data_IF_172341955035
#
_entry.id   IF_172341955035
#
_cell.length_a   1.000
_cell.length_b   1.000
_cell.length_c   1.000
_cell.angle_alpha   90.00
_cell.angle_beta   90.00
_cell.angle_gamma   90.00
#
_symmetry.space_group_name_H-M   'P 1'
#
loop_
_entity.id
_entity.type
_entity.pdbx_description
1 polymer ?
#
# COMPACT_ATOMS: atom_id res chain seq x y z
N UNK A 1 17.26 75.92 10.69
CA UNK A 1 18.13 74.86 9.59
C UNK A 1 17.09 73.48 9.94
N UNK A 2 16.93 73.73 8.28
CA UNK A 2 15.89 72.40 8.07
C UNK A 2 16.65 70.95 7.63
N UNK A 3 16.65 69.99 8.53
CA UNK A 3 16.70 68.49 8.10
C UNK A 3 15.54 67.87 7.48
N UNK A 4 15.89 67.50 6.03
CA UNK A 4 16.24 66.69 5.29
C UNK A 4 16.44 65.36 6.18
N UNK A 5 15.95 64.15 5.93
CA UNK A 5 14.63 64.00 4.73
C UNK A 5 15.26 62.70 4.49
N UNK A 6 14.51 61.45 4.58
CA UNK A 6 14.96 60.03 4.51
C UNK A 6 13.36 59.34 4.84
N UNK A 7 12.72 58.62 4.00
CA UNK A 7 11.49 57.98 3.68
C UNK A 7 12.17 56.53 3.71
N UNK A 8 10.94 55.44 4.26
CA UNK A 8 11.16 53.88 4.71
C UNK A 8 12.16 53.40 5.69
N UNK A 9 11.74 52.88 6.62
CA UNK A 9 11.36 51.36 6.61
C UNK A 9 10.61 50.88 7.23
N UNK A 10 9.45 50.04 6.72
CA UNK A 10 9.25 49.21 7.65
C UNK A 10 9.96 47.68 8.18
N UNK A 11 10.17 48.10 9.28
CA UNK A 11 11.43 47.63 10.14
C UNK A 11 10.63 47.07 11.29
N UNK A 12 10.61 46.31 11.82
CA UNK A 12 10.40 45.12 12.34
C UNK A 12 9.38 43.61 12.24
N UNK A 13 9.91 42.53 11.85
CA UNK A 13 10.55 42.00 12.28
C UNK A 13 9.89 40.85 13.93
N UNK A 14 9.50 39.85 13.57
CA UNK A 14 9.20 38.82 14.34
C UNK A 14 9.06 39.60 16.08
N UNK A 15 7.74 38.25 16.24
CA UNK A 15 7.87 37.28 17.43
C UNK A 15 7.07 36.59 17.39
N UNK A 16 6.06 35.77 17.17
CA UNK A 16 4.97 35.30 17.73
C UNK A 16 5.62 33.37 17.74
N UNK A 17 6.54 33.42 18.16
CA UNK A 17 7.06 31.80 18.26
C UNK A 17 7.72 31.85 19.74
N UNK A 18 6.45 30.94 20.74
CA UNK A 18 6.59 30.05 21.79
C UNK A 18 5.71 29.97 22.96
N UNK A 19 5.87 28.60 23.05
CA UNK A 19 4.60 28.20 23.81
C UNK A 19 3.49 27.71 22.69
N UNK A 20 3.31 26.33 21.65
CA UNK A 20 3.27 25.46 22.74
C UNK A 20 4.16 23.72 22.10
N UNK A 21 5.09 23.19 22.65
CA UNK A 21 5.61 22.01 23.06
C UNK A 21 4.65 20.77 22.72
N UNK A 22 5.27 19.97 21.73
CA UNK A 22 5.13 18.57 21.50
C UNK A 22 3.85 17.65 22.08
N UNK A 23 3.34 17.36 21.27
CA UNK A 23 2.68 15.88 20.99
C UNK A 23 2.39 15.47 19.97
N UNK A 24 3.21 14.21 19.49
CA UNK A 24 2.48 13.38 18.60
C UNK A 24 2.41 14.27 17.04
N UNK A 25 2.82 14.12 16.26
CA UNK A 25 3.56 14.50 14.82
C UNK A 25 3.01 13.05 14.35
N UNK A 26 2.25 12.30 14.41
CA UNK A 26 2.05 11.17 13.07
C UNK A 26 2.69 11.45 12.36
N UNK A 27 3.73 11.08 11.45
CA UNK A 27 3.82 11.30 10.28
C UNK A 27 3.55 10.84 9.47
N UNK A 28 2.17 11.34 8.79
CA UNK A 28 1.25 10.59 7.87
C UNK A 28 2.47 11.35 6.56
N UNK A 29 2.97 9.89 5.80
CA UNK A 29 3.85 10.09 4.51
C UNK A 29 2.34 10.50 3.61
N UNK A 30 3.66 11.51 2.61
CA UNK A 30 2.69 12.13 1.61
C UNK A 30 1.80 11.21 0.99
N UNK A 31 0.71 11.85 0.57
CA UNK A 31 -0.08 10.73 -0.36
C UNK A 31 0.16 10.41 -1.43
N UNK A 32 1.08 10.63 -1.90
CA UNK A 32 1.68 9.63 -3.45
C UNK A 32 3.26 9.10 -2.97
N UNK A 33 3.56 8.67 -1.17
CA UNK A 33 4.34 8.34 -0.89
C UNK A 33 4.29 6.39 -1.18
N UNK A 34 3.24 6.07 -1.34
CA UNK A 34 2.75 4.96 -1.49
C UNK A 34 2.64 4.36 -3.05
N UNK A 35 2.79 5.24 -3.82
CA UNK A 35 2.61 4.78 -5.28
C UNK A 35 4.40 3.74 -5.87
N UNK A 36 5.18 4.18 -5.19
CA UNK A 36 6.25 3.16 -5.72
C UNK A 36 5.84 2.33 -4.59
N UNK A 37 6.75 1.26 -5.72
CA UNK A 37 7.18 -0.23 -5.12
C UNK A 37 8.02 -0.75 -3.88
N UNK A 38 7.58 -0.42 -2.70
CA UNK A 38 8.38 -0.80 -1.46
C UNK A 38 9.90 -1.25 -1.84
N UNK A 39 11.46 -1.30 -1.57
CA UNK A 39 12.04 -2.25 -1.79
C UNK A 39 12.22 -3.35 -0.39
N UNK A 40 11.44 -3.27 0.66
CA UNK A 40 11.59 -4.26 1.67
C UNK A 40 9.72 -4.64 1.98
N UNK A 41 9.74 -5.78 1.12
CA UNK A 41 7.99 -6.42 1.33
C UNK A 41 7.68 -6.78 2.61
N UNK A 42 8.33 -8.01 3.48
CA UNK A 42 8.46 -8.55 4.70
C UNK A 42 9.40 -7.96 5.23
N UNK A 43 9.46 -8.34 6.83
CA UNK A 43 10.56 -7.56 7.79
C UNK A 43 11.36 -9.10 8.06
N UNK A 44 12.06 -9.06 9.12
CA UNK A 44 13.06 -10.13 9.66
C UNK A 44 12.84 -11.27 9.80
N UNK A 45 10.93 -11.08 10.75
CA UNK A 45 10.34 -11.75 10.76
C UNK A 45 8.95 -12.43 9.90
N UNK A 46 9.09 -11.88 8.87
CA UNK A 46 8.60 -12.45 7.87
C UNK A 46 6.91 -11.78 7.89
N UNK A 47 6.96 -10.52 8.14
CA UNK A 47 5.25 -9.62 8.72
C UNK A 47 5.98 -8.84 7.45
N UNK A 48 4.13 -8.52 7.19
CA UNK A 48 4.55 -7.27 6.02
C UNK A 48 4.72 -5.95 6.50
N UNK A 49 5.63 -5.22 5.59
CA UNK A 49 6.35 -4.15 6.13
C UNK A 49 4.60 -3.36 6.37
N UNK A 50 4.92 -1.57 6.65
CA UNK A 50 2.89 -0.94 6.55
C UNK A 50 3.08 -0.17 4.90
N UNK A 51 4.37 0.27 4.52
CA UNK A 51 4.83 0.36 3.07
C UNK A 51 4.04 -0.40 2.38
N UNK A 52 4.37 -1.59 2.67
CA UNK A 52 3.74 -2.79 1.61
C UNK A 52 1.91 -2.62 1.61
N UNK A 53 1.82 -2.95 2.90
CA UNK A 53 0.47 -2.83 3.03
C UNK A 53 -0.48 -1.73 2.23
N UNK A 54 0.15 -0.81 2.63
CA UNK A 54 -0.13 0.61 1.74
C UNK A 54 0.28 0.99 0.51
N UNK A 55 1.09 -0.16 -0.29
CA UNK A 55 1.16 -0.01 -1.58
C UNK A 55 0.00 -0.77 -2.27
N UNK A 56 -0.31 -1.93 -1.11
CA UNK A 56 -1.70 -3.03 -1.81
C UNK A 56 -2.89 -2.20 -1.83
N UNK A 57 -3.25 -1.53 -1.12
CA UNK A 57 -4.07 -0.48 -0.58
C UNK A 57 -4.47 0.25 -1.55
N UNK A 58 -3.74 1.00 -2.21
CA UNK A 58 -3.54 1.81 -3.37
C UNK A 58 -3.09 1.34 -4.41
N UNK A 59 -2.79 0.41 -4.99
CA UNK A 59 -2.32 -0.70 -6.15
C UNK A 59 -2.91 -0.70 -7.02
N UNK A 60 -3.46 0.07 -8.20
CA UNK A 60 -3.76 0.00 -9.56
C UNK A 60 -3.27 -0.09 -10.85
N UNK A 61 -3.61 -1.50 -11.33
CA UNK A 61 -2.67 -2.05 -12.56
C UNK A 61 -2.54 -0.58 -13.42
N UNK A 62 -1.35 -1.00 -14.11
CA UNK A 62 -1.47 0.04 -15.47
C UNK A 62 -0.39 -0.86 -16.33
N UNK A 63 0.67 -0.03 -17.38
CA UNK A 63 1.14 -0.74 -18.23
C UNK A 63 3.15 -0.99 -17.77
N UNK A 64 3.15 0.00 -16.71
CA UNK A 64 4.48 -0.56 -16.18
C UNK A 64 4.43 -1.52 -14.80
N UNK A 65 3.18 -2.28 -14.57
CA UNK A 65 2.95 -3.08 -13.25
C UNK A 65 1.37 -3.87 -13.46
N UNK A 66 1.47 -4.39 -14.83
CA UNK A 66 0.16 -5.24 -14.64
C UNK A 66 -0.13 -6.29 -13.83
N UNK A 67 -1.53 -6.49 -13.63
CA UNK A 67 -2.04 -7.19 -12.62
C UNK A 67 -1.39 -8.44 -12.61
N UNK A 68 -1.34 -9.25 -13.76
CA UNK A 68 -0.89 -10.55 -13.71
C UNK A 68 0.95 -10.62 -13.24
N UNK A 69 1.27 -9.50 -13.33
CA UNK A 69 2.81 -9.53 -13.28
C UNK A 69 3.20 -9.31 -12.00
N UNK A 70 2.57 -8.46 -11.36
CA UNK A 70 1.76 -7.87 -9.71
C UNK A 70 2.24 -9.12 -9.10
N UNK A 71 0.81 -10.02 -9.55
CA UNK A 71 0.60 -11.09 -8.66
C UNK A 71 1.77 -12.28 -8.62
N UNK A 72 2.48 -12.29 -10.12
CA UNK A 72 3.36 -13.27 -10.05
C UNK A 72 4.86 -13.17 -9.32
N UNK A 73 5.31 -11.89 -9.22
CA UNK A 73 6.18 -11.09 -9.37
C UNK A 73 6.58 -10.36 -7.77
N UNK A 74 5.50 -9.63 -7.45
CA UNK A 74 5.35 -8.86 -6.25
C UNK A 74 4.47 -9.65 -5.20
N UNK A 75 3.36 -9.93 -5.50
CA UNK A 75 2.26 -10.54 -4.30
C UNK A 75 3.06 -12.05 -3.96
N UNK A 76 3.69 -12.42 -4.67
CA UNK A 76 3.97 -13.72 -4.43
C UNK A 76 5.33 -13.62 -3.42
N UNK A 77 6.40 -12.86 -3.62
CA UNK A 77 7.39 -12.11 -2.86
C UNK A 77 7.00 -11.94 -1.70
N UNK A 78 5.86 -11.29 -1.44
CA UNK A 78 5.64 -10.15 -0.51
C UNK A 78 4.54 -11.21 0.54
N UNK A 79 4.40 -12.49 -0.30
CA UNK A 79 3.53 -13.40 0.99
C UNK A 79 4.46 -14.78 1.78
N UNK A 80 4.12 -15.03 2.91
CA UNK A 80 4.57 -15.43 3.81
C UNK A 80 4.09 -17.23 3.90
N UNK A 81 5.26 -17.71 3.81
CA UNK A 81 5.43 -18.91 3.05
C UNK A 81 4.86 -19.44 1.30
N UNK A 82 5.05 -18.70 0.66
CA UNK A 82 4.48 -18.29 -0.39
C UNK A 82 4.60 -20.11 -1.05
N UNK A 83 5.35 -21.21 -1.51
CA UNK A 83 5.69 -22.03 -1.71
C UNK A 83 4.17 -22.86 -1.48
N UNK A 84 3.89 -23.12 -0.23
CA UNK A 84 2.27 -23.74 0.02
C UNK A 84 1.07 -23.12 -0.26
N UNK A 85 1.37 -21.96 0.63
CA UNK A 85 0.44 -20.76 0.63
C UNK A 85 -0.27 -20.06 -0.84
N UNK A 86 0.33 -20.10 -1.91
CA UNK A 86 0.35 -19.34 -2.88
C UNK A 86 -0.08 -19.54 -4.13
N UNK A 87 -1.32 -19.93 -4.90
CA UNK A 87 -1.49 -20.86 -5.74
C UNK A 87 -1.99 -20.13 -7.30
N UNK A 88 -1.79 -19.68 -8.21
CA UNK A 88 -2.20 -19.40 -9.26
C UNK A 88 -2.51 -20.01 -10.10
N UNK A 89 -3.37 -20.44 -10.60
CA UNK A 89 -4.29 -21.54 -11.74
C UNK A 89 -4.76 -20.28 -12.99
N UNK A 90 -4.85 -20.61 -14.47
CA UNK A 90 -5.02 -20.30 -15.37
C UNK A 90 -6.33 -20.98 -15.40
N UNK A 91 -7.23 -19.78 -15.96
CA UNK A 91 -8.75 -20.71 -16.48
C UNK A 91 -8.95 -20.11 -17.64
N UNK A 92 -10.28 -20.54 -18.50
CA UNK A 92 -10.47 -19.86 -19.19
C UNK A 92 -10.78 -18.46 -20.25
N UNK A 93 -10.59 -18.06 -21.08
CA UNK A 93 -11.21 -16.62 -21.90
C UNK A 93 -10.38 -15.40 -21.42
N UNK A 94 -8.94 -15.68 -20.99
CA UNK A 94 -8.07 -14.67 -20.03
C UNK A 94 -8.28 -14.01 -18.50
N UNK A 95 -9.13 -15.38 -17.77
CA UNK A 95 -9.45 -15.54 -16.61
C UNK A 95 -8.48 -16.38 -15.94
N UNK A 96 -8.08 -15.57 -14.45
CA UNK A 96 -7.21 -16.61 -13.66
C UNK A 96 -7.67 -16.76 -12.15
N UNK A 97 -7.46 -17.60 -11.58
CA UNK A 97 -8.41 -18.46 -10.47
C UNK A 97 -6.81 -18.10 -9.17
N UNK A 98 -6.77 -17.31 -8.05
CA UNK A 98 -5.77 -16.88 -7.03
C UNK A 98 -6.57 -17.72 -5.69
N UNK A 99 -5.50 -18.50 -5.32
CA UNK A 99 -6.09 -18.82 -4.16
C UNK A 99 -4.78 -18.48 -3.08
N UNK A 100 -5.21 -17.67 -2.45
CA UNK A 100 -4.29 -17.30 -0.67
C UNK A 100 -4.61 -18.13 0.27
N UNK A 101 -3.39 -18.92 1.07
CA UNK A 101 -3.90 -19.63 1.96
C UNK A 101 -3.03 -19.42 3.29
N UNK A 102 -3.18 -18.67 4.28
CA UNK A 102 -2.55 -17.72 5.54
C UNK A 102 -1.97 -19.12 6.27
N UNK A 103 -2.22 -20.63 6.53
CA UNK A 103 -1.71 -21.24 7.53
C UNK A 103 -2.28 -20.87 8.64
N UNK A 104 -2.89 -19.95 9.13
CA UNK A 104 -2.91 -19.27 10.64
C UNK A 104 -1.74 -18.25 10.73
N UNK A 105 -1.03 -17.66 9.79
CA UNK A 105 -0.01 -16.67 10.22
C UNK A 105 -1.02 -15.72 9.68
N UNK A 106 -0.66 -14.70 11.01
CA UNK A 106 -1.47 -13.23 11.25
C UNK A 106 -1.11 -12.45 10.08
N UNK A 107 0.57 -12.03 9.85
CA UNK A 107 0.78 -10.97 8.51
C UNK A 107 0.06 -11.53 6.96
N UNK A 108 -0.38 -13.00 6.66
CA UNK A 108 -0.62 -13.14 5.20
C UNK A 108 -2.49 -12.70 5.69
N UNK A 109 -2.76 -12.20 6.72
CA UNK A 109 -4.47 -11.91 6.69
C UNK A 109 -3.87 -10.02 6.69
N UNK A 110 -3.08 -9.89 7.67
CA UNK A 110 -3.49 -8.41 6.78
C UNK A 110 -3.02 -8.17 5.31
N UNK A 111 -1.98 -8.57 4.54
CA UNK A 111 -2.38 -8.71 3.08
C UNK A 111 -3.72 -8.96 2.65
N UNK A 112 -4.14 -10.31 2.87
CA UNK A 112 -5.78 -10.26 2.35
C UNK A 112 -6.47 -8.81 2.79
N UNK A 113 -7.00 -7.86 3.88
CA UNK A 113 -7.46 -7.19 4.53
C UNK A 113 -6.92 -6.40 4.03
N UNK A 114 -5.58 -5.96 3.51
CA UNK A 114 -5.51 -4.66 2.44
C UNK A 114 -5.70 -5.19 0.84
N UNK A 115 -5.41 -6.17 0.25
CA UNK A 115 -6.28 -6.32 -0.70
C UNK A 115 -7.75 -5.43 -0.89
N UNK A 116 -8.43 -7.16 0.33
CA UNK A 116 -10.20 -6.39 0.26
C UNK A 116 -10.21 -4.72 0.19
N UNK A 117 -9.42 -4.10 0.94
CA UNK A 117 -9.45 -2.63 1.64
C UNK A 117 -9.74 -1.99 -0.11
N UNK A 118 -8.74 -2.28 -0.67
CA UNK A 118 -8.95 -1.73 -2.30
C UNK A 118 -9.96 -1.95 -2.96
N UNK A 119 -11.17 -0.96 -3.04
CA UNK A 119 -12.57 -1.48 -3.68
C UNK A 119 -12.17 -1.06 -4.97
N UNK A 120 -11.66 -0.56 -5.71
CA UNK A 120 -11.39 -0.49 -7.16
C UNK A 120 -10.38 -1.72 -7.39
N UNK A 121 -10.01 -2.54 -7.25
CA UNK A 121 -8.90 -3.82 -7.34
C UNK A 121 -9.87 -4.61 -7.14
N UNK A 122 -10.72 -5.10 -6.38
CA UNK A 122 -11.58 -5.88 -5.87
C UNK A 122 -12.61 -6.04 -6.67
N UNK A 123 -13.63 -5.11 -7.18
CA UNK A 123 -14.79 -4.51 -8.29
C UNK A 123 -13.92 -5.02 -9.63
N UNK A 124 -12.97 -4.38 -9.80
CA UNK A 124 -13.17 -4.24 -11.56
C UNK A 124 -11.77 -5.51 -11.63
N UNK A 125 -10.65 -5.78 -10.82
CA UNK A 125 -9.66 -6.59 -11.80
C UNK A 125 -9.14 -8.06 -10.62
N UNK A 126 -9.77 -7.79 -9.76
CA UNK A 126 -9.25 -9.13 -8.85
C UNK A 126 -10.19 -9.60 -7.82
N UNK A 127 -11.33 -10.19 -8.18
CA UNK A 127 -12.48 -10.68 -7.65
C UNK A 127 -12.42 -11.40 -6.43
N UNK A 128 -12.68 -10.92 -4.79
CA UNK A 128 -12.72 -11.60 -4.26
C UNK A 128 -14.32 -12.65 -4.49
N UNK A 129 -14.11 -13.76 -4.16
CA UNK A 129 -14.97 -15.30 -4.30
C UNK A 129 -15.39 -16.06 -3.18
N UNK A 130 -14.61 -16.52 -2.35
CA UNK A 130 -14.89 -16.93 -1.22
C UNK A 130 -13.79 -17.25 -0.59
N UNK A 131 -14.65 -17.22 1.15
CA UNK A 131 -13.38 -17.72 2.22
C UNK A 131 -13.99 -18.99 2.40
N UNK A 132 -12.95 -20.09 3.07
CA UNK A 132 -13.16 -20.65 3.84
C UNK A 132 -12.52 -21.08 5.13
N UNK A 133 -13.04 -21.49 6.46
CA UNK A 133 -12.13 -21.73 7.71
C UNK A 133 -10.91 -22.45 7.12
N UNK A 134 -9.97 -21.71 8.12
CA UNK A 134 -8.73 -22.55 7.94
C UNK A 134 -7.96 -21.45 7.44
N UNK A 135 -8.22 -20.19 7.14
CA UNK A 135 -7.54 -18.91 6.53
C UNK A 135 -7.57 -19.39 4.68
N UNK A 136 -8.47 -19.89 4.19
CA UNK A 136 -8.27 -20.50 2.69
C UNK A 136 -9.18 -19.16 2.20
N UNK A 137 -8.56 -18.25 1.01
CA UNK A 137 -9.14 -17.45 0.54
C UNK A 137 -8.92 -17.65 -1.35
N UNK A 138 -9.96 -16.92 -1.77
CA UNK A 138 -10.36 -17.41 -3.47
C UNK A 138 -10.35 -16.12 -4.24
N UNK A 139 -9.56 -15.81 -4.82
CA UNK A 139 -10.21 -14.82 -5.92
C UNK A 139 -9.97 -15.18 -7.21
N UNK A 140 -10.71 -14.34 -8.08
CA UNK A 140 -11.12 -14.32 -9.58
C UNK A 140 -10.35 -13.19 -10.02
N UNK A 141 -9.04 -13.25 -11.19
CA UNK A 141 -8.61 -12.50 -12.03
C UNK A 141 -9.08 -12.04 -13.25
N UNK A 142 -9.19 -10.55 -13.60
CA UNK A 142 -10.01 -10.23 -15.01
C UNK A 142 -8.60 -10.02 -15.86
N UNK A 143 -8.13 -10.39 -16.88
CA UNK A 143 -7.00 -9.16 -17.63
C UNK A 143 -6.93 -9.25 -18.78
N UNK A 144 -8.62 -8.80 -18.75
CA UNK A 144 -9.05 -8.40 -20.65
C UNK A 144 -8.79 -6.78 -20.09
#
# INVERSE_FOLDING_TARGET
MRSGGINNENLNRMNKDELTTNADTEQVAPPDAYTLLPAVLLDDEGYPTEEWLQYIKGYKPDESLPLLTFVKTVLIDGWYMSDWGFKLHKKYKGKHKLELHTGGWSGNEEIIAAIKSNMWLTHFKMRYVMWRTGGHHYFELSVV
#
